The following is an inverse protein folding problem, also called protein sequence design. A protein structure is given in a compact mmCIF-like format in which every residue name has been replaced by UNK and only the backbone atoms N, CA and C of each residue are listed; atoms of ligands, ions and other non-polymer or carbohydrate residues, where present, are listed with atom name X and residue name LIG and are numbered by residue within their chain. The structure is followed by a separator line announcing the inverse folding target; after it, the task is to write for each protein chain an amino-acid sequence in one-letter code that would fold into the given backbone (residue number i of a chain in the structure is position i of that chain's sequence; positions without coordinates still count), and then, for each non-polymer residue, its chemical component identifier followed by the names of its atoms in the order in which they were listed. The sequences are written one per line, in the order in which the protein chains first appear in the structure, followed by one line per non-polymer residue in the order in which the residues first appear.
data_IF_921624018188
#
_entry.id   IF_921624018188
#
_cell.length_a   1.000
_cell.length_b   1.000
_cell.length_c   1.000
_cell.angle_alpha   90.00
_cell.angle_beta   90.00
_cell.angle_gamma   90.00
#
_symmetry.space_group_name_H-M   'P 1'
#
loop_
_entity.id
_entity.type
_entity.pdbx_description
1 polymer ?
#
# COMPACT_ATOMS: atom_id res chain seq x y z
N UNK A 1 16.64 5.12 11.08
CA UNK A 1 15.64 4.98 10.36
C UNK A 1 15.74 4.72 9.19
N UNK A 2 15.74 3.66 8.88
CA UNK A 2 15.21 2.87 7.05
C UNK A 2 13.43 2.78 6.82
N UNK A 3 13.80 4.20 5.71
CA UNK A 3 12.09 3.98 5.41
C UNK A 3 11.86 2.57 4.89
N UNK A 4 13.00 2.07 4.36
CA UNK A 4 12.51 0.26 3.32
C UNK A 4 13.79 -0.52 3.75
N UNK A 5 13.65 -0.57 5.25
CA UNK A 5 14.81 -1.70 6.12
C UNK A 5 15.80 -2.00 5.15
N UNK A 6 16.58 -2.90 5.21
CA UNK A 6 17.38 -3.46 4.60
C UNK A 6 17.07 -3.46 3.11
N UNK A 7 16.04 -3.26 2.27
CA UNK A 7 15.27 -3.01 0.62
C UNK A 7 16.45 -2.06 0.25
N UNK A 8 17.50 -2.20 -1.08
CA UNK A 8 17.75 -1.62 -2.22
C UNK A 8 16.23 -1.72 -3.02
N UNK A 9 15.73 -0.28 -3.38
CA UNK A 9 14.76 0.09 -3.98
C UNK A 9 14.95 -0.23 -5.86
N UNK A 10 15.92 0.16 -6.22
CA UNK A 10 16.10 0.11 -7.62
C UNK A 10 16.75 -1.18 -8.04
N UNK A 11 16.56 -2.34 -7.19
CA UNK A 11 16.60 -3.67 -7.06
C UNK A 11 15.75 -4.33 -7.03
N UNK A 12 15.03 -4.32 -5.92
CA UNK A 12 14.29 -5.20 -5.28
C UNK A 12 12.55 -4.59 -5.32
N UNK A 13 12.32 -3.15 -5.86
CA UNK A 13 11.33 -3.48 -6.11
C UNK A 13 10.55 -3.94 -7.34
N UNK A 14 11.29 -3.72 -9.07
CA UNK A 14 11.33 -4.61 -9.74
C UNK A 14 10.98 -5.63 -9.80
N UNK A 15 11.35 -6.81 -9.03
CA UNK A 15 11.65 -7.69 -8.79
C UNK A 15 9.89 -8.16 -8.20
N UNK A 16 9.65 -7.45 -7.28
CA UNK A 16 8.22 -7.44 -6.78
C UNK A 16 7.10 -7.31 -7.43
N UNK A 17 7.36 -6.13 -7.91
CA UNK A 17 6.49 -5.95 -9.50
C UNK A 17 6.05 -6.96 -10.22
N UNK A 18 7.29 -7.24 -11.25
CA UNK A 18 7.00 -8.54 -11.58
C UNK A 18 6.21 -10.11 -10.90
N UNK A 19 6.82 -9.98 -10.05
CA UNK A 19 5.98 -11.29 -9.02
C UNK A 19 4.60 -10.60 -9.20
N UNK A 20 4.05 -9.49 -9.03
CA UNK A 20 2.73 -9.16 -8.68
C UNK A 20 2.03 -9.29 -10.37
N UNK A 21 2.97 -8.74 -11.37
CA UNK A 21 2.28 -8.61 -12.51
C UNK A 21 1.95 -10.13 -13.50
N UNK A 22 2.89 -11.34 -12.49
CA UNK A 22 2.74 -12.52 -12.76
C UNK A 22 1.78 -13.38 -12.05
N UNK A 23 1.09 -12.54 -11.16
CA UNK A 23 -0.10 -13.25 -10.48
C UNK A 23 0.31 -14.12 -9.01
N UNK A 24 1.56 -14.05 -9.16
CA UNK A 24 2.57 -14.77 -7.79
C UNK A 24 2.15 -13.79 -6.68
N UNK A 25 2.38 -13.02 -6.69
CA UNK A 25 1.50 -11.86 -5.56
C UNK A 25 0.27 -11.02 -5.86
N UNK A 26 -1.18 -11.52 -4.51
CA UNK A 26 -2.21 -10.75 -4.71
C UNK A 26 -2.01 -9.35 -3.96
N UNK A 27 -1.54 -8.59 -4.34
CA UNK A 27 -1.38 -7.02 -3.98
C UNK A 27 -2.41 -6.48 -3.69
N UNK A 28 -3.45 -6.73 -4.57
CA UNK A 28 -5.20 -5.85 -4.81
C UNK A 28 -5.91 -6.32 -3.81
N UNK A 29 -5.66 -7.16 -2.99
CA UNK A 29 -5.86 -7.48 -2.04
C UNK A 29 -5.75 -7.13 -0.65
N UNK A 30 -4.50 -6.59 -0.30
CA UNK A 30 -4.41 -5.43 0.67
C UNK A 30 -4.86 -4.62 0.27
N UNK A 31 -5.89 -3.78 -0.39
CA UNK A 31 -6.02 -2.67 -0.35
C UNK A 31 -7.78 -2.49 -0.21
N UNK A 32 -7.89 -2.38 1.41
CA UNK A 32 -9.09 -2.17 1.69
C UNK A 32 -10.13 -1.04 1.43
N UNK A 33 -9.80 -0.01 0.91
CA UNK A 33 -10.08 1.04 0.68
C UNK A 33 -9.31 2.28 -0.66
N UNK A 34 -10.36 2.73 -1.70
CA UNK A 34 -9.70 3.96 -2.46
C UNK A 34 -10.41 5.21 -1.84
N UNK A 35 -9.69 6.02 -1.43
CA UNK A 35 -10.20 7.40 -0.80
C UNK A 35 -9.70 8.69 -1.33
N UNK A 36 -10.38 9.85 -1.84
CA UNK A 36 -10.09 11.26 -2.32
C UNK A 36 -8.93 11.58 -1.23
N UNK A 37 -8.30 12.51 -1.73
CA UNK A 37 -7.51 13.55 -1.15
C UNK A 37 -8.38 14.41 0.06
N UNK A 38 -9.60 14.56 -0.09
CA UNK A 38 -10.06 15.18 0.58
C UNK A 38 -10.46 14.79 1.96
N UNK A 39 -10.93 13.08 1.65
CA UNK A 39 -11.41 12.38 2.59
C UNK A 39 -9.43 11.59 3.75
N UNK A 40 -8.83 12.14 3.51
CA UNK A 40 -7.42 11.69 4.20
C UNK A 40 -7.55 11.74 5.90
N UNK A 41 -8.37 12.65 6.59
CA UNK A 41 -8.13 12.94 7.48
C UNK A 41 -9.32 11.69 8.39
N UNK A 42 -10.50 11.24 7.49
CA UNK A 42 -11.16 10.56 8.13
C UNK A 42 -10.71 8.81 7.55
N UNK A 43 -9.49 8.76 6.60
CA UNK A 43 -9.10 7.44 6.71
C UNK A 43 -8.10 7.12 7.91
N UNK A 44 -7.37 8.36 8.57
CA UNK A 44 -6.29 7.94 9.72
C UNK A 44 -7.34 7.38 10.63
N UNK A 45 -8.43 8.78 10.77
CA UNK A 45 -9.26 7.84 12.40
C UNK A 45 -9.73 6.26 11.89
N UNK A 46 -10.31 5.96 10.99
CA UNK A 46 -10.24 4.62 10.58
C UNK A 46 -8.79 3.42 10.67
N UNK A 47 -8.24 3.55 10.40
CA UNK A 47 -6.37 3.34 10.30
C UNK A 47 -6.56 3.14 12.15
N UNK A 48 -6.77 4.16 13.08
CA UNK A 48 -6.01 3.82 14.14
C UNK A 48 -6.80 3.11 15.33
N UNK A 49 -8.55 3.02 14.66
CA UNK A 49 -9.44 2.06 15.10
C UNK A 49 -9.11 1.02 14.49
N UNK A 50 -8.37 0.41 13.50
CA UNK A 50 -8.33 -0.87 12.65
C UNK A 50 -9.03 -1.44 11.70
N UNK A 51 -9.48 -0.44 11.74
CA UNK A 51 -10.95 -0.32 10.50
C UNK A 51 -10.66 -0.91 9.19
N UNK A 52 -9.48 -0.16 8.51
CA UNK A 52 -8.75 -0.94 7.34
C UNK A 52 -7.49 -1.87 7.37
N UNK A 53 -6.99 -1.74 6.31
CA UNK A 53 -5.56 -2.80 6.55
C UNK A 53 -4.65 -1.63 5.41
N UNK A 54 -5.20 -1.01 4.34
CA UNK A 54 -4.45 -0.55 3.88
C UNK A 54 -5.47 0.95 2.42
N UNK A 55 -5.52 2.36 3.33
CA UNK A 55 -6.21 3.13 2.00
C UNK A 55 -5.09 3.75 0.90
N UNK A 56 -5.74 3.35 -0.06
CA UNK A 56 -4.96 4.28 -1.62
C UNK A 56 -5.46 5.18 -1.93
N UNK A 57 -4.84 6.60 -1.69
CA UNK A 57 -5.51 7.70 -2.25
C UNK A 57 -5.52 8.31 -3.98
N UNK A 58 -6.50 7.92 -4.12
CA UNK A 58 -6.78 8.81 -5.75
C UNK A 58 -6.84 9.68 -5.76
N UNK A 59 -6.88 10.64 -7.36
CA UNK A 59 -6.91 11.67 -7.83
C UNK A 59 -8.12 11.87 -8.69
#
# INVERSE_FOLDING_TARGET
SSWYGDCLPTRDFPMLIDLYRQGRLDLDRFVSEEIGLDAVEDAFHKMERGEVLRSVVVL
#
